data_IF_578247864434
#
_entry.id   IF_578247864434
#
_cell.length_a   1.000
_cell.length_b   1.000
_cell.length_c   1.000
_cell.angle_alpha   90.00
_cell.angle_beta   90.00
_cell.angle_gamma   90.00
#
_symmetry.space_group_name_H-M   'P 1'
#
loop_
_entity.id
_entity.type
_entity.pdbx_description
1 polymer ?
#
# COMPACT_ATOMS: atom_id res chain seq x y z
N UNK A 1 -20.89 24.84 8.48
CA UNK A 1 -21.64 23.75 8.18
C UNK A 1 -20.31 22.34 7.80
N UNK A 2 -20.46 21.86 8.76
CA UNK A 2 -18.99 20.76 8.72
C UNK A 2 -20.10 19.28 8.12
N UNK A 3 -19.25 19.28 6.90
CA UNK A 3 -19.68 17.69 6.31
C UNK A 3 -19.50 16.78 7.28
N UNK A 4 -20.44 15.94 7.83
CA UNK A 4 -20.64 15.25 8.60
C UNK A 4 -21.09 13.69 8.35
N UNK A 5 -20.44 13.31 6.91
CA UNK A 5 -20.25 11.89 6.20
C UNK A 5 -18.69 11.39 6.23
N UNK A 6 -18.59 10.46 6.83
CA UNK A 6 -17.29 9.40 6.02
C UNK A 6 -17.56 9.08 5.16
N UNK A 7 -15.89 8.91 4.39
CA UNK A 7 -16.17 8.63 2.98
C UNK A 7 -15.42 7.32 2.85
N UNK A 8 -15.07 6.74 1.64
CA UNK A 8 -14.28 5.16 1.24
C UNK A 8 -13.53 5.82 0.22
N UNK A 9 -12.27 5.94 0.21
CA UNK A 9 -11.04 5.67 -1.07
C UNK A 9 -10.69 4.72 -1.46
N UNK A 10 -11.11 4.24 -2.23
CA UNK A 10 -10.19 2.88 -3.24
C UNK A 10 -9.22 3.20 -4.19
N UNK A 11 -8.31 2.73 -3.76
CA UNK A 11 -6.85 2.89 -4.19
C UNK A 11 -6.93 1.83 -5.22
N UNK A 12 -6.36 1.99 -6.43
CA UNK A 12 -5.95 0.86 -7.63
C UNK A 12 -4.61 1.11 -7.88
N UNK A 13 -3.81 0.19 -7.77
CA UNK A 13 -2.17 0.27 -7.91
C UNK A 13 -1.76 -0.94 -8.10
N UNK A 14 -0.84 -0.83 -10.07
CA UNK A 14 -0.24 -1.16 -10.38
C UNK A 14 1.16 -1.43 -10.02
N UNK A 15 1.98 -0.21 -9.74
CA UNK A 15 3.30 0.09 -9.25
C UNK A 15 3.62 0.49 -8.64
N UNK A 16 4.56 1.21 -7.75
CA UNK A 16 5.18 1.72 -6.56
C UNK A 16 5.23 3.32 -7.18
N UNK A 17 5.09 3.55 -6.54
CA UNK A 17 5.10 5.11 -6.05
C UNK A 17 7.17 5.58 -6.15
N UNK A 18 6.98 6.08 -7.69
CA UNK A 18 8.78 6.53 -7.85
C UNK A 18 8.53 8.10 -7.80
N UNK A 19 7.26 9.06 -7.61
CA UNK A 19 7.64 9.95 -7.74
C UNK A 19 6.48 10.83 -7.06
N UNK A 20 6.96 11.73 -6.93
CA UNK A 20 5.82 13.07 -5.59
C UNK A 20 6.12 13.31 -4.56
N UNK A 21 4.98 12.52 -4.03
CA UNK A 21 5.32 12.80 -2.25
C UNK A 21 4.83 11.12 -1.64
N UNK A 22 5.42 10.71 -0.74
CA UNK A 22 5.22 9.46 -0.09
C UNK A 22 6.30 8.73 -1.32
N UNK A 23 7.49 9.03 -1.91
CA UNK A 23 8.22 8.30 -3.12
C UNK A 23 8.96 6.71 -2.00
N UNK A 24 8.36 5.77 -2.90
CA UNK A 24 9.26 4.49 -2.16
C UNK A 24 10.51 4.05 -2.74
N UNK A 25 11.50 4.03 -1.74
CA UNK A 25 12.77 3.44 -3.03
C UNK A 25 12.82 2.31 -3.42
N UNK A 26 13.46 1.37 -4.25
CA UNK A 26 13.71 -0.16 -4.63
C UNK A 26 13.95 -0.66 -3.16
N UNK A 27 13.52 -1.43 -2.19
CA UNK A 27 14.50 -2.08 -1.50
C UNK A 27 14.82 -3.02 -1.83
N UNK A 28 16.27 -2.97 -1.50
CA UNK A 28 16.99 -4.58 -1.92
C UNK A 28 16.87 -5.55 -1.49
N UNK A 29 15.49 -6.08 -1.18
CA UNK A 29 15.10 -7.59 -0.51
C UNK A 29 16.44 -8.37 -0.59
N UNK A 30 17.14 -8.94 -1.64
CA UNK A 30 18.24 -9.93 -1.42
C UNK A 30 19.50 -9.68 -0.21
N UNK A 31 19.53 -8.37 0.29
CA UNK A 31 20.60 -8.15 1.53
C UNK A 31 20.23 -8.83 2.60
N UNK A 32 18.93 -8.91 3.25
CA UNK A 32 18.21 -9.02 4.44
C UNK A 32 16.97 -10.40 4.95
N UNK A 33 17.12 -10.56 3.56
CA UNK A 33 16.05 -12.26 3.77
C UNK A 33 16.82 -13.02 3.91
N UNK A 34 16.42 -13.70 4.62
CA UNK A 34 16.66 -15.28 5.90
C UNK A 34 17.50 -15.03 6.74
N UNK A 35 17.72 -13.40 7.26
CA UNK A 35 18.37 -13.25 8.60
C UNK A 35 17.49 -12.45 9.75
N UNK A 36 18.13 -12.79 10.96
CA UNK A 36 17.02 -12.03 11.66
C UNK A 36 16.97 -10.63 11.74
N UNK A 37 17.10 -9.83 10.63
CA UNK A 37 16.45 -8.23 10.07
C UNK A 37 15.39 -8.14 9.08
N UNK A 38 14.86 -9.35 8.81
CA UNK A 38 13.93 -9.82 7.49
C UNK A 38 12.86 -9.02 8.00
N UNK A 39 12.49 -8.72 9.27
CA UNK A 39 11.32 -8.44 9.85
C UNK A 39 11.35 -6.22 10.00
N UNK A 40 12.32 -6.03 9.03
CA UNK A 40 12.79 -4.65 8.88
C UNK A 40 12.09 -4.50 7.27
N UNK A 41 12.11 -5.28 6.91
CA UNK A 41 11.17 -5.35 5.64
C UNK A 41 9.47 -5.10 5.66
N UNK A 42 9.21 -5.54 6.75
CA UNK A 42 7.99 -5.39 6.90
C UNK A 42 7.28 -3.56 7.67
N UNK A 43 8.34 -3.36 7.88
CA UNK A 43 7.69 -1.86 8.62
C UNK A 43 8.26 -0.51 7.26
N UNK A 44 7.78 0.39 6.93
CA UNK A 44 7.56 1.84 6.60
C UNK A 44 9.09 2.53 6.60
N UNK A 45 9.89 2.98 5.73
CA UNK A 45 10.96 3.34 5.89
C UNK A 45 10.96 5.37 6.29
N UNK A 46 9.69 5.10 5.65
CA UNK A 46 9.39 6.83 6.15
C UNK A 46 8.09 7.04 7.07
N UNK A 47 7.80 7.96 8.07
CA UNK A 47 6.60 8.23 8.29
C UNK A 47 5.70 8.55 8.01
N UNK A 48 5.76 9.20 6.29
CA UNK A 48 5.18 9.77 5.60
C UNK A 48 3.36 9.25 5.69
N UNK A 49 3.16 7.81 5.26
CA UNK A 49 2.27 7.25 5.05
C UNK A 49 1.63 6.70 6.11
N UNK A 50 2.41 6.81 7.54
CA UNK A 50 1.75 7.34 8.85
C UNK A 50 0.79 8.25 9.15
N UNK A 51 1.53 9.51 9.27
CA UNK A 51 1.09 10.70 8.95
C UNK A 51 -0.07 10.55 8.26
N UNK A 52 -0.76 10.30 6.90
CA UNK A 52 -1.22 10.47 5.90
C UNK A 52 -2.43 9.14 6.88
N UNK A 53 -2.04 8.36 7.15
CA UNK A 53 -3.04 7.72 7.40
C UNK A 53 -3.95 8.41 8.78
N UNK A 54 -3.27 9.64 9.99
CA UNK A 54 -3.79 9.73 11.04
C UNK A 54 -4.38 11.34 10.49
N UNK A 55 -4.16 11.88 9.33
CA UNK A 55 -5.55 12.66 8.67
C UNK A 55 -6.83 12.19 8.17
N UNK A 56 -6.03 11.12 7.27
CA UNK A 56 -7.35 10.42 6.94
C UNK A 56 -8.92 10.30 8.32
N UNK A 57 -7.79 9.33 9.22
CA UNK A 57 -8.93 9.28 10.30
C UNK A 57 -9.56 10.81 11.18
N UNK A 58 -8.74 11.91 10.97
CA UNK A 58 -9.65 12.91 11.10
C UNK A 58 -10.64 13.20 10.17
N UNK A 59 -10.38 13.09 8.97
CA UNK A 59 -11.53 13.38 7.91
C UNK A 59 -12.67 12.22 7.93
N UNK A 60 -12.58 10.97 8.45
CA UNK A 60 -13.61 10.20 8.64
C UNK A 60 -13.43 8.98 7.54
N UNK A 61 -12.40 9.27 7.39
CA UNK A 61 -11.99 8.19 5.15
C UNK A 61 -11.20 7.33 5.95
N UNK A 62 -11.91 6.37 5.05
CA UNK A 62 -10.95 4.35 5.36
C UNK A 62 -10.47 4.19 3.70
N UNK A 63 -9.47 3.83 3.84
CA UNK A 63 -8.81 3.17 2.40
C UNK A 63 -8.54 1.59 2.33
N UNK A 64 -9.25 1.73 0.97
CA UNK A 64 -9.13 0.10 0.38
C UNK A 64 -8.11 0.55 -0.61
N UNK A 65 -6.99 -0.72 -0.47
CA UNK A 65 -5.97 -1.05 -1.60
C UNK A 65 -6.22 -2.32 -2.63
N UNK A 66 -6.64 -2.14 -3.70
CA UNK A 66 -6.47 -2.76 -4.84
C UNK A 66 -5.31 -2.84 -5.68
N UNK A 67 -4.30 -3.88 -5.18
CA UNK A 67 -3.05 -3.93 -5.60
C UNK A 67 -2.95 -4.76 -6.48
N UNK A 68 -2.03 -4.46 -8.35
CA UNK A 68 -2.07 -5.82 -9.19
C UNK A 68 -0.45 -5.61 -9.72
N UNK A 69 0.40 -6.13 -9.17
CA UNK A 69 1.72 -5.95 -8.65
C UNK A 69 2.42 -6.69 -9.86
N UNK A 70 3.30 -6.26 -10.60
CA UNK A 70 3.94 -7.86 -12.21
C UNK A 70 4.78 -7.11 -11.25
N UNK A 71 6.01 -6.43 -10.39
CA UNK A 71 7.08 -5.89 -10.15
C UNK A 71 6.98 -5.81 -8.09
N UNK A 72 7.90 -5.50 -7.63
CA UNK A 72 7.76 -5.05 -5.78
C UNK A 72 6.99 -3.55 -6.05
N UNK A 73 6.15 -4.01 -5.12
CA UNK A 73 5.29 -2.83 -4.71
C UNK A 73 5.41 -1.64 -3.72
N UNK A 74 6.21 -2.85 -2.83
CA UNK A 74 6.07 -1.87 -1.22
C UNK A 74 4.66 -2.07 -0.81
N UNK A 75 3.95 -3.29 -0.58
CA UNK A 75 2.57 -3.17 0.46
C UNK A 75 2.65 -3.19 1.85
N UNK A 76 4.19 -3.28 2.59
CA UNK A 76 4.20 -3.26 3.71
C UNK A 76 4.28 -1.79 3.89
N UNK A 77 4.85 -0.67 3.22
CA UNK A 77 4.54 0.73 3.26
C UNK A 77 3.00 1.26 3.02
N UNK A 78 2.50 1.12 1.94
CA UNK A 78 0.93 1.75 1.23
C UNK A 78 -0.04 1.00 1.92
N UNK A 79 0.49 -0.40 2.64
CA UNK A 79 -0.94 -1.28 3.30
C UNK A 79 -0.91 -0.66 5.02
N UNK A 80 -0.13 0.63 5.26
CA UNK A 80 -0.06 1.58 6.54
C UNK A 80 -1.27 2.37 6.26
N UNK A 81 -1.97 2.81 5.23
CA UNK A 81 -3.53 3.90 5.04
C UNK A 81 -4.40 2.56 5.24
N UNK A 82 -4.11 1.15 4.77
CA UNK A 82 -5.74 0.67 5.07
C UNK A 82 -5.51 0.11 6.46
N UNK A 83 -4.47 -0.23 6.51
CA UNK A 83 -3.92 -0.91 8.55
C UNK A 83 -5.01 0.30 9.59
N UNK A 84 -4.58 1.81 9.18
CA UNK A 84 -4.81 2.40 10.59
C UNK A 84 -5.99 3.52 10.16
N UNK A 85 -6.70 3.48 8.82
CA UNK A 85 -7.61 3.78 8.49
C UNK A 85 -8.82 2.72 8.65
N UNK A 86 -8.79 1.64 8.95
CA UNK A 86 -9.51 0.69 9.19
C UNK A 86 -10.38 -0.27 8.30
N UNK A 87 -9.17 0.06 6.41
CA UNK A 87 -9.76 -0.35 5.31
C UNK A 87 -9.04 -1.76 5.14
N UNK A 88 -9.09 -2.37 3.88
CA UNK A 88 -8.55 -3.66 3.15
C UNK A 88 -7.07 -3.45 2.25
N UNK A 89 -6.37 -4.32 2.59
CA UNK A 89 -5.76 -4.73 1.12
C UNK A 89 -6.43 -5.95 0.71
N UNK A 90 -6.71 -6.27 -0.68
CA UNK A 90 -6.28 -7.02 -1.59
C UNK A 90 -5.40 -6.94 -2.97
N UNK A 91 -4.51 -8.00 -2.85
CA UNK A 91 -3.14 -8.28 -3.78
C UNK A 91 -3.59 -9.27 -5.07
N UNK A 92 -3.79 -9.05 -6.47
CA UNK A 92 -3.50 -9.71 -7.45
C UNK A 92 -2.15 -9.91 -8.19
N UNK A 93 -1.49 -10.63 -7.39
CA UNK A 93 -0.18 -10.58 -8.72
C UNK A 93 -0.08 -10.93 -9.92
N UNK A 94 0.92 -10.56 -10.66
CA UNK A 94 0.50 -10.92 -11.85
C UNK A 94 -0.64 -11.35 -12.66
N UNK A 95 -1.38 -9.93 -12.23
CA UNK A 95 -2.84 -10.14 -12.93
C UNK A 95 -2.80 -9.84 -14.59
N UNK A 96 -3.70 -10.67 -14.94
CA UNK A 96 -3.77 -10.69 -16.58
C UNK A 96 -5.21 -11.04 -17.38
N UNK A 97 -5.60 -10.06 -17.80
CA UNK A 97 -7.08 -9.50 -18.40
C UNK A 97 -7.54 -11.39 -18.94
N UNK A 98 -6.94 -11.77 -19.20
CA UNK A 98 -6.87 -13.35 -19.76
C UNK A 98 -6.08 -14.33 -19.42
N UNK A 99 -6.55 -15.56 -18.47
CA UNK A 99 -6.09 -16.42 -18.16
C UNK A 99 -5.32 -17.15 -19.56
N UNK A 100 -3.98 -17.11 -19.19
CA UNK A 100 -3.51 -18.15 -20.07
C UNK A 100 -3.90 -19.62 -20.29
N UNK A 101 -4.41 -19.95 -18.80
CA UNK A 101 -4.45 -21.61 -18.90
C UNK A 101 -6.47 -21.68 -19.06
N UNK A 102 -6.69 -20.46 -19.83
CA UNK A 102 -8.00 -20.97 -20.33
C UNK A 102 -8.63 -20.78 -21.42
N UNK A 103 -7.23 -21.01 -22.72
CA UNK A 103 -7.21 -21.48 -23.61
C UNK A 103 -8.07 -22.57 -24.40
#
# INVERSE_FOLDING_TARGET
MKRNQGSSINIFLASRPTVGLGILPDRVEGKVLGTDKEYELLDSPDEYYKKLAVDLIEYRSSVNIFAFPYSYLDIATIGILSKFSGGCVKSYPHFLEIDPLQG
#
